data_IF_872166078500
#
_entry.id   IF_872166078500
#
_cell.length_a   1.000
_cell.length_b   1.000
_cell.length_c   1.000
_cell.angle_alpha   90.00
_cell.angle_beta   90.00
_cell.angle_gamma   90.00
#
_symmetry.space_group_name_H-M   'P 1'
#
loop_
_entity.id
_entity.type
_entity.pdbx_description
1 polymer ?
#
# COMPACT_ATOMS: atom_id res chain seq x y z
N UNK A 1 11.25 1.99 60.44
CA UNK A 1 10.30 1.41 59.56
C UNK A 1 9.62 2.60 58.40
N UNK A 2 10.58 2.38 57.41
CA UNK A 2 10.20 2.86 55.78
C UNK A 2 9.92 1.47 55.28
N UNK A 3 8.54 1.61 55.34
CA UNK A 3 7.68 1.29 54.09
C UNK A 3 7.49 1.78 52.56
N UNK A 4 8.33 0.56 51.89
CA UNK A 4 8.42 0.92 50.48
C UNK A 4 7.09 0.49 50.27
N UNK A 5 6.60 1.32 49.45
CA UNK A 5 5.03 1.36 48.43
C UNK A 5 5.78 0.80 46.92
N UNK A 6 5.23 -0.32 47.10
CA UNK A 6 5.31 -1.65 45.96
C UNK A 6 4.47 -0.32 45.13
N UNK A 7 4.89 0.19 44.02
CA UNK A 7 4.53 0.49 43.09
C UNK A 7 4.09 -0.56 42.19
N UNK A 8 2.91 -0.36 42.24
CA UNK A 8 2.17 -1.60 41.15
C UNK A 8 2.82 -1.08 39.78
N UNK A 9 2.92 -2.40 38.83
CA UNK A 9 3.31 -2.09 37.81
C UNK A 9 2.56 -1.57 36.75
N UNK A 10 2.40 -0.58 36.35
CA UNK A 10 1.59 0.26 35.53
C UNK A 10 1.10 -0.88 34.78
N UNK A 11 -0.18 -0.94 33.84
CA UNK A 11 -0.65 -2.13 33.22
C UNK A 11 0.14 -2.02 32.13
N UNK A 12 1.05 -2.49 31.33
CA UNK A 12 1.36 -2.36 29.80
C UNK A 12 0.34 -2.32 29.08
N UNK A 13 0.20 -1.43 28.28
CA UNK A 13 -0.77 -0.86 27.19
C UNK A 13 -1.05 -2.76 26.19
N UNK A 14 -2.05 -3.26 25.97
CA UNK A 14 -2.25 -4.27 24.93
C UNK A 14 -1.81 -3.73 23.55
N UNK A 15 -1.20 -4.36 23.00
CA UNK A 15 -1.16 -3.88 21.38
C UNK A 15 -2.29 -4.10 20.99
N UNK A 16 -2.74 -3.20 19.87
CA UNK A 16 -3.78 -3.37 19.10
C UNK A 16 -3.87 -4.67 18.30
N UNK A 17 -4.87 -5.12 18.13
CA UNK A 17 -5.18 -6.71 17.35
C UNK A 17 -4.64 -6.37 15.60
N UNK A 18 -4.02 -6.86 15.01
CA UNK A 18 -3.96 -6.92 13.52
C UNK A 18 -5.28 -6.50 12.75
N UNK A 19 -5.37 -5.66 12.27
CA UNK A 19 -7.02 -5.30 11.43
C UNK A 19 -7.50 -6.45 10.08
N UNK A 20 -8.44 -6.53 10.39
CA UNK A 20 -9.12 -7.36 8.90
C UNK A 20 -9.71 -6.30 7.95
N UNK A 21 -9.17 -6.94 6.56
CA UNK A 21 -9.79 -5.72 5.50
C UNK A 21 -11.36 -5.96 5.72
N UNK A 22 -11.99 -5.03 5.06
CA UNK A 22 -13.42 -5.61 4.90
C UNK A 22 -13.30 -6.60 3.40
N UNK A 23 -14.65 -7.12 2.98
CA UNK A 23 -15.19 -7.52 2.37
C UNK A 23 -14.74 -6.78 0.77
N UNK A 24 -15.06 -5.75 0.76
CA UNK A 24 -14.64 -5.04 -0.51
C UNK A 24 -14.45 -3.52 0.08
N UNK A 25 -13.21 -2.34 -0.54
CA UNK A 25 -13.18 -1.12 -0.20
C UNK A 25 -12.70 -0.76 -1.43
N UNK A 26 -13.11 0.73 -1.34
CA UNK A 26 -12.28 1.67 -2.17
C UNK A 26 -11.53 2.34 -1.65
N UNK A 27 -10.38 3.22 -2.27
CA UNK A 27 -9.64 3.98 -1.25
C UNK A 27 -8.50 4.83 -2.79
N UNK A 28 -8.85 6.04 -2.68
CA UNK A 28 -8.27 6.69 -3.65
C UNK A 28 -6.56 6.96 -2.80
N UNK A 29 -5.47 7.31 -3.31
CA UNK A 29 -3.86 7.14 -2.84
C UNK A 29 -3.60 8.33 -3.85
N UNK A 30 -2.43 8.65 -3.17
CA UNK A 30 -1.14 9.34 -3.42
C UNK A 30 0.22 8.39 -3.29
N UNK A 31 1.09 8.28 -3.96
CA UNK A 31 2.09 8.12 -3.97
C UNK A 31 3.27 8.36 -3.94
N UNK A 32 4.32 8.37 -3.47
CA UNK A 32 5.66 9.19 -3.54
C UNK A 32 6.46 8.38 -3.73
N UNK A 33 7.37 8.58 -4.55
CA UNK A 33 8.50 7.43 -4.64
C UNK A 33 10.08 8.45 -4.72
N UNK A 34 10.97 8.07 -4.35
CA UNK A 34 12.38 8.37 -4.04
C UNK A 34 13.30 7.36 -5.14
N UNK A 35 13.87 8.05 -6.53
CA UNK A 35 14.65 7.68 -6.81
C UNK A 35 16.34 6.72 -6.01
N UNK A 36 17.24 5.78 -6.77
CA UNK A 36 18.22 5.06 -6.68
C UNK A 36 19.27 5.45 -5.19
N UNK A 37 20.03 7.08 -5.52
CA UNK A 37 21.26 7.14 -5.38
C UNK A 37 21.11 7.43 -4.15
N UNK A 38 20.55 8.08 -3.34
CA UNK A 38 20.79 9.26 -2.81
C UNK A 38 20.21 8.07 -0.96
N UNK A 39 21.89 8.20 -0.05
CA UNK A 39 21.76 7.19 1.00
C UNK A 39 21.31 8.20 2.02
N UNK A 40 21.08 9.51 1.80
CA UNK A 40 20.59 10.32 2.66
C UNK A 40 18.66 10.74 2.36
N UNK A 41 18.49 9.86 1.98
CA UNK A 41 17.02 9.54 1.61
C UNK A 41 16.38 8.78 3.10
N UNK A 42 15.92 9.82 4.04
CA UNK A 42 14.75 9.35 4.94
C UNK A 42 13.70 8.08 4.43
N UNK A 43 13.96 6.72 5.49
CA UNK A 43 13.03 5.70 5.39
C UNK A 43 11.78 6.67 5.48
N UNK A 44 10.37 5.73 4.78
CA UNK A 44 8.95 6.70 5.19
C UNK A 44 8.36 5.49 6.57
N UNK A 45 7.58 5.80 7.05
CA UNK A 45 6.36 6.42 6.93
C UNK A 45 6.21 8.23 6.80
N UNK A 46 6.67 9.08 5.76
CA UNK A 46 6.57 10.37 5.65
C UNK A 46 5.85 10.27 6.29
N UNK A 47 5.58 11.75 7.29
CA UNK A 47 4.19 12.53 8.15
C UNK A 47 3.70 12.93 7.13
N UNK A 48 3.79 13.38 5.89
CA UNK A 48 2.99 14.26 5.18
C UNK A 48 2.64 13.40 4.34
N UNK A 49 3.32 12.31 3.85
CA UNK A 49 3.50 11.33 2.87
C UNK A 49 4.53 12.11 1.60
N UNK A 50 5.42 12.41 2.18
CA UNK A 50 6.44 13.81 1.55
C UNK A 50 7.46 13.42 2.05
N UNK A 51 8.70 13.28 1.20
CA UNK A 51 9.92 12.99 1.83
C UNK A 51 10.79 14.55 2.33
N UNK A 52 11.36 14.72 3.45
CA UNK A 52 12.14 15.97 3.30
C UNK A 52 13.18 16.53 2.15
N UNK A 53 13.80 15.85 1.41
CA UNK A 53 14.61 15.57 0.75
C UNK A 53 14.50 15.30 -0.73
N UNK A 54 14.83 16.36 -1.99
CA UNK A 54 14.92 16.20 -3.15
C UNK A 54 16.08 15.21 -3.75
N UNK A 55 15.85 13.98 -4.57
CA UNK A 55 14.91 13.98 -5.54
C UNK A 55 13.39 13.09 -4.88
N UNK A 56 12.16 13.09 -5.54
CA UNK A 56 11.13 12.56 -5.80
C UNK A 56 10.36 12.99 -6.49
N UNK A 57 9.30 12.07 -7.11
CA UNK A 57 7.68 12.17 -7.25
C UNK A 57 6.71 11.67 -6.77
N UNK A 58 5.30 12.59 -7.01
CA UNK A 58 4.79 12.33 -6.26
C UNK A 58 3.34 12.11 -7.23
N UNK A 59 2.89 10.64 -7.44
CA UNK A 59 1.59 10.11 -8.08
C UNK A 59 0.50 10.09 -7.53
N UNK A 60 -1.02 9.94 -8.21
CA UNK A 60 -2.45 10.21 -7.84
C UNK A 60 -2.70 8.77 -8.48
N UNK A 61 -3.77 8.15 -7.56
CA UNK A 61 -4.55 7.49 -8.17
C UNK A 61 -5.85 6.77 -7.21
N UNK A 62 -6.76 5.30 -7.79
CA UNK A 62 -7.00 4.57 -6.71
C UNK A 62 -7.08 3.30 -6.83
N UNK A 63 -7.45 2.63 -5.84
CA UNK A 63 -7.66 1.18 -5.71
C UNK A 63 -8.67 0.67 -5.23
N UNK A 64 -9.59 -0.23 -5.95
CA UNK A 64 -10.78 -1.09 -5.45
C UNK A 64 -10.25 -2.79 -4.97
N UNK A 65 -10.58 -2.85 -4.27
CA UNK A 65 -10.32 -4.05 -3.41
C UNK A 65 -11.87 -5.33 -3.59
N UNK A 66 -11.61 -6.43 -4.13
CA UNK A 66 -12.90 -6.99 -4.14
C UNK A 66 -11.91 -8.86 -4.01
N UNK A 67 -11.31 -8.84 -2.65
CA UNK A 67 -10.80 -10.36 -2.63
C UNK A 67 -12.04 -11.59 -2.62
N UNK A 68 -13.15 -11.07 -2.60
CA UNK A 68 -14.53 -12.22 -2.54
C UNK A 68 -14.80 -12.13 -4.19
N UNK A 69 -14.68 -11.28 -5.05
CA UNK A 69 -14.34 -11.65 -6.11
C UNK A 69 -12.85 -12.62 -7.22
N UNK A 70 -12.23 -12.59 -6.41
CA UNK A 70 -10.98 -12.24 -6.74
C UNK A 70 -9.64 -11.34 -7.66
N UNK A 71 -10.51 -10.40 -7.29
CA UNK A 71 -10.11 -9.29 -8.17
C UNK A 71 -9.69 -7.96 -7.17
N UNK A 72 -8.82 -7.24 -8.02
CA UNK A 72 -8.36 -5.98 -7.43
C UNK A 72 -7.62 -4.92 -8.63
N UNK A 73 -8.35 -3.71 -8.16
CA UNK A 73 -7.80 -2.56 -9.25
C UNK A 73 -7.18 -1.89 -8.67
N UNK A 74 -5.44 -1.30 -9.36
CA UNK A 74 -5.09 -0.12 -8.85
C UNK A 74 -4.93 0.69 -10.32
N UNK A 75 -5.75 1.93 -9.85
CA UNK A 75 -5.25 3.11 -11.22
C UNK A 75 -4.46 4.07 -11.14
N UNK A 76 -3.16 4.12 -11.56
CA UNK A 76 -2.32 5.08 -11.27
C UNK A 76 -2.78 5.89 -12.70
N UNK A 77 -2.83 7.41 -12.40
CA UNK A 77 -3.72 8.09 -13.13
C UNK A 77 -2.11 9.81 -13.47
N UNK A 78 -1.30 9.72 -12.99
CA UNK A 78 -0.02 10.39 -13.06
C UNK A 78 1.10 9.96 -13.67
N UNK A 79 1.93 8.81 -13.21
CA UNK A 79 2.43 7.82 -13.12
C UNK A 79 2.21 6.32 -12.81
N UNK A 80 2.61 5.12 -13.35
CA UNK A 80 2.99 3.88 -12.96
C UNK A 80 4.52 4.30 -12.10
N UNK A 81 4.23 3.94 -10.64
CA UNK A 81 5.23 4.27 -9.97
C UNK A 81 6.25 3.21 -10.05
N UNK A 82 7.79 3.46 -9.99
CA UNK A 82 8.64 2.02 -10.10
C UNK A 82 8.58 0.99 -9.46
N UNK A 83 7.37 0.26 -9.37
CA UNK A 83 7.46 -1.62 -9.68
C UNK A 83 8.14 -1.76 -10.93
N UNK A 84 8.28 -0.81 -11.70
CA UNK A 84 9.07 -0.85 -12.96
C UNK A 84 10.18 -0.39 -13.79
N UNK A 85 11.18 -0.63 -13.96
CA UNK A 85 11.99 -0.25 -14.37
C UNK A 85 12.28 -1.07 -15.96
N UNK A 86 12.83 0.39 -17.01
CA UNK A 86 13.58 1.71 -16.50
C UNK A 86 12.16 2.48 -16.94
N UNK A 87 11.62 3.17 -16.15
CA UNK A 87 10.92 4.50 -16.65
C UNK A 87 9.54 4.44 -17.12
N UNK A 88 8.26 3.89 -15.91
CA UNK A 88 7.15 3.99 -16.21
C UNK A 88 6.19 5.26 -15.68
N UNK A 89 7.04 6.62 -16.13
CA UNK A 89 6.28 7.97 -16.23
C UNK A 89 5.29 8.08 -17.25
N UNK A 90 4.14 6.95 -16.92
CA UNK A 90 2.96 7.02 -17.52
C UNK A 90 2.03 6.57 -16.49
N UNK A 91 0.39 6.96 -16.94
CA UNK A 91 -0.80 6.66 -16.11
C UNK A 91 -1.25 4.58 -17.24
N UNK A 92 -1.01 4.70 -15.73
CA UNK A 92 -1.54 2.60 -16.14
C UNK A 92 -2.98 2.44 -15.23
N UNK A 93 -2.96 1.13 -15.48
CA UNK A 93 -4.02 0.08 -14.59
C UNK A 93 -3.19 -1.29 -13.77
N UNK A 94 -2.70 -1.37 -12.89
CA UNK A 94 -2.78 -2.83 -12.60
C UNK A 94 -3.48 -3.54 -12.03
N UNK A 95 -4.11 -4.40 -12.83
CA UNK A 95 -5.89 -5.32 -12.69
C UNK A 95 -5.72 -7.02 -12.31
N UNK A 96 -6.23 -7.09 -10.95
CA UNK A 96 -5.98 -8.78 -10.68
C UNK A 96 -6.99 -9.13 -11.36
N UNK A 97 -7.23 -10.31 -11.87
CA UNK A 97 -8.72 -11.16 -12.25
C UNK A 97 -8.10 -12.46 -12.68
N UNK A 98 -8.39 -13.86 -11.98
CA UNK A 98 -8.51 -15.02 -12.37
C UNK A 98 -6.66 -15.07 -12.06
N UNK A 99 -6.52 -14.69 -10.66
CA UNK A 99 -4.96 -15.26 -10.70
C UNK A 99 -3.55 -14.25 -11.65
N UNK A 100 -4.18 -13.82 -12.56
CA UNK A 100 -3.33 -12.75 -12.91
C UNK A 100 -3.66 -11.62 -12.94
N UNK A 101 -2.40 -11.40 -12.98
CA UNK A 101 -1.89 -9.68 -13.02
C UNK A 101 -1.86 -8.75 -14.03
N UNK A 102 -2.38 -7.94 -14.81
CA UNK A 102 -2.24 -7.28 -16.55
C UNK A 102 -1.89 -6.28 -15.55
N UNK A 103 -1.23 -5.12 -16.69
CA UNK A 103 -0.77 -4.11 -17.01
C UNK A 103 -1.32 -3.71 -18.08
N UNK A 104 -2.66 -2.73 -17.68
CA UNK A 104 -3.17 -1.74 -19.08
C UNK A 104 -2.51 -0.46 -19.28
N UNK A 105 -2.19 0.28 -20.34
CA UNK A 105 -1.96 1.83 -20.09
C UNK A 105 -2.56 2.37 -21.75
N UNK A 106 -2.93 3.63 -21.53
CA UNK A 106 -3.76 3.92 -22.81
C UNK A 106 -2.60 4.62 -23.32
N UNK A 107 -1.19 4.36 -23.28
CA UNK A 107 -0.27 5.23 -23.75
C UNK A 107 0.62 3.91 -24.60
N UNK A 108 1.04 4.50 -26.14
CA UNK A 108 2.31 3.15 -26.54
C UNK A 108 3.38 3.62 -25.68
N UNK A 109 3.34 2.29 -24.94
CA UNK A 109 4.74 2.12 -24.06
C UNK A 109 5.45 0.84 -24.53
N UNK A 110 6.81 0.41 -24.53
CA UNK A 110 7.56 -0.95 -24.81
C UNK A 110 6.62 -1.80 -24.01
N UNK A 111 5.61 -1.83 -22.99
CA UNK A 111 5.06 -3.08 -22.71
C UNK A 111 3.95 -3.30 -22.99
N UNK A 112 3.18 -2.33 -24.21
CA UNK A 112 2.20 -2.83 -25.03
C UNK A 112 0.44 -2.18 -24.53
N UNK A 113 -0.66 -2.44 -24.74
CA UNK A 113 -1.83 -1.94 -24.35
C UNK A 113 -2.61 -2.16 -23.16
N UNK A 114 -2.13 -3.59 -23.67
CA UNK A 114 -2.35 -4.56 -22.18
C UNK A 114 -1.12 -5.75 -22.16
N UNK A 115 -0.87 -6.14 -21.61
CA UNK A 115 0.37 -7.45 -20.78
C UNK A 115 0.01 -8.08 -19.75
N UNK A 116 0.86 -9.20 -19.45
CA UNK A 116 0.89 -10.17 -18.20
C UNK A 116 1.52 -9.61 -17.64
N UNK A 117 1.13 -8.69 -16.36
CA UNK A 117 2.53 -8.42 -15.40
C UNK A 117 2.99 -9.79 -14.47
N UNK A 118 2.04 -10.70 -13.98
CA UNK A 118 2.50 -11.36 -13.23
C UNK A 118 1.13 -12.48 -13.27
N UNK A 119 1.54 -13.58 -12.90
CA UNK A 119 0.27 -15.06 -12.97
C UNK A 119 0.82 -15.61 -11.70
N UNK A 120 -0.40 -16.05 -10.66
CA UNK A 120 -0.50 -16.52 -9.52
C UNK A 120 -0.57 -15.56 -8.99
N UNK A 121 -1.06 -13.82 -9.01
CA UNK A 121 -1.21 -13.03 -8.30
C UNK A 121 -2.87 -12.75 -7.80
N UNK A 122 -2.95 -12.69 -6.57
CA UNK A 122 -4.41 -12.47 -6.04
C UNK A 122 -4.46 -11.23 -5.26
N UNK A 123 -5.35 -10.94 -5.21
CA UNK A 123 -5.58 -10.09 -3.89
C UNK A 123 -5.33 -10.46 -2.81
N UNK A 124 -4.78 -9.80 -1.65
CA UNK A 124 -4.49 -10.05 -0.25
C UNK A 124 -5.81 -10.65 0.29
N UNK A 125 -5.21 -11.62 0.62
CA UNK A 125 -6.94 -12.17 1.56
C UNK A 125 -6.95 -11.66 2.58
N UNK A 126 -8.33 -11.13 3.59
CA UNK A 126 -8.79 -10.04 4.21
C UNK A 126 -8.02 -10.20 5.69
N UNK A 127 -7.60 -11.46 5.89
CA UNK A 127 -6.61 -11.56 7.21
C UNK A 127 -5.08 -11.35 7.32
N UNK A 128 -4.73 -11.28 5.88
CA UNK A 128 -3.38 -11.33 5.66
C UNK A 128 -2.65 -10.49 7.20
N UNK A 129 -3.29 -9.26 7.27
CA UNK A 129 -2.28 -8.92 9.09
C UNK A 129 -2.44 -9.75 9.96
N UNK A 130 -2.77 -10.88 9.83
CA UNK A 130 -2.13 -11.62 11.10
C UNK A 130 -1.09 -12.50 11.32
N UNK A 131 -0.90 -12.22 9.73
CA UNK A 131 0.87 -13.10 10.00
C UNK A 131 1.97 -12.00 10.17
N UNK A 132 1.67 -10.70 10.13
CA UNK A 132 2.17 -9.78 10.71
C UNK A 132 1.97 -9.00 12.36
N UNK A 133 1.05 -9.92 12.65
CA UNK A 133 0.63 -9.33 14.20
C UNK A 133 1.57 -8.69 15.28
N UNK A 134 2.88 -9.65 15.14
CA UNK A 134 4.10 -9.84 15.90
C UNK A 134 5.22 -8.24 15.55
N UNK A 135 4.36 -7.38 14.67
CA UNK A 135 5.32 -6.75 13.80
C UNK A 135 4.83 -5.36 14.39
N UNK A 136 3.96 -5.09 15.05
CA UNK A 136 3.40 -4.00 15.82
C UNK A 136 4.49 -2.86 16.04
N UNK A 137 4.76 -1.89 15.77
CA UNK A 137 5.73 -0.81 16.20
C UNK A 137 5.24 0.58 16.87
N UNK A 138 3.95 0.40 17.32
CA UNK A 138 3.49 2.06 17.80
C UNK A 138 2.27 2.59 17.29
N UNK A 139 2.14 3.96 17.58
CA UNK A 139 1.62 4.73 16.94
C UNK A 139 1.40 6.54 16.94
N UNK A 140 1.27 6.83 15.79
CA UNK A 140 1.38 8.37 15.70
C UNK A 140 -0.02 9.03 15.32
N UNK A 141 -0.17 10.13 15.78
CA UNK A 141 -1.40 10.97 15.39
C UNK A 141 -1.43 11.95 14.20
N UNK A 142 0.21 12.01 13.70
CA UNK A 142 0.83 12.79 12.73
C UNK A 142 0.59 11.62 10.98
N UNK A 143 -0.11 11.80 10.65
CA UNK A 143 -0.44 10.94 9.24
C UNK A 143 -0.90 12.15 8.19
N UNK A 144 -0.50 12.47 7.65
CA UNK A 144 -1.15 13.73 6.63
C UNK A 144 -1.44 14.92 7.06
N UNK A 145 -1.03 15.41 8.17
CA UNK A 145 -1.69 16.37 9.00
C UNK A 145 -1.74 17.62 8.02
N UNK A 146 -1.12 17.79 6.67
CA UNK A 146 -0.72 19.35 6.58
C UNK A 146 -1.64 18.91 4.93
N UNK A 147 -1.96 17.07 4.86
CA UNK A 147 -2.73 17.11 3.75
C UNK A 147 -4.30 16.72 4.06
N UNK A 148 -4.68 17.01 5.23
CA UNK A 148 -5.50 16.85 6.15
C UNK A 148 -6.01 15.18 6.01
N UNK A 149 -5.01 14.35 5.40
CA UNK A 149 -6.17 12.95 5.34
C UNK A 149 -6.68 12.48 5.87
N UNK A 150 -6.20 12.42 7.18
CA UNK A 150 -6.84 12.05 8.59
C UNK A 150 -6.28 12.33 10.19
N UNK A 151 -7.52 12.96 10.41
CA UNK A 151 -6.99 13.42 11.67
C UNK A 151 -7.46 12.18 13.28
N UNK A 152 -6.82 11.31 13.22
CA UNK A 152 -6.94 10.01 14.17
C UNK A 152 -5.50 9.76 14.33
N UNK A 153 -5.31 9.03 15.51
CA UNK A 153 -3.89 7.55 15.94
C UNK A 153 -3.98 7.06 14.72
N UNK A 154 -2.59 6.67 14.61
CA UNK A 154 -2.60 5.32 13.08
C UNK A 154 -1.59 4.55 14.24
N UNK A 155 -2.01 3.26 13.88
CA UNK A 155 -1.14 2.32 14.19
C UNK A 155 -0.17 1.40 13.13
N UNK A 156 0.94 0.65 13.25
CA UNK A 156 1.89 0.57 12.63
C UNK A 156 2.31 -0.56 12.81
N UNK A 157 2.53 -1.45 11.81
CA UNK A 157 3.28 -2.44 11.53
C UNK A 157 4.14 -2.54 10.36
N UNK A 158 5.62 -2.93 11.03
CA UNK A 158 6.95 -2.36 10.43
C UNK A 158 7.51 -3.83 10.21
N UNK A 159 7.84 -3.95 8.91
CA UNK A 159 7.76 -4.95 8.50
C UNK A 159 9.69 -5.36 8.36
N UNK A 160 10.45 -6.72 9.36
CA UNK A 160 11.57 -6.78 9.07
C UNK A 160 11.97 -7.28 7.28
N UNK A 161 13.12 -7.11 6.90
CA UNK A 161 13.59 -7.71 5.92
C UNK A 161 13.70 -9.57 6.19
N UNK A 162 12.97 -9.91 4.80
CA UNK A 162 13.19 -11.24 4.89
C UNK A 162 14.44 -12.11 3.97
N UNK A 163 14.68 -11.44 3.25
CA UNK A 163 16.10 -11.74 2.45
C UNK A 163 17.27 -11.17 2.39
N UNK A 164 18.27 -12.31 2.51
CA UNK A 164 19.51 -11.54 2.91
C UNK A 164 20.20 -10.91 1.84
N UNK A 165 20.13 -10.69 0.79
CA UNK A 165 20.28 -10.10 -0.85
C UNK A 165 20.12 -8.55 -0.77
N UNK A 166 19.32 -8.08 -0.41
CA UNK A 166 19.24 -6.42 -0.25
C UNK A 166 20.03 -5.86 1.04
N UNK A 167 21.00 -5.50 1.02
CA UNK A 167 21.72 -5.19 1.91
C UNK A 167 21.59 -4.04 2.39
N UNK A 168 20.73 -2.71 2.21
CA UNK A 168 20.62 -1.40 2.29
C UNK A 168 20.17 -0.96 3.71
N UNK A 169 19.10 -1.79 3.41
CA UNK A 169 17.92 -1.14 5.02
C UNK A 169 17.56 -2.86 6.26
N UNK A 170 17.54 -2.38 7.19
CA UNK A 170 16.46 -3.67 8.00
C UNK A 170 15.59 -4.14 8.04
N UNK A 171 14.56 -3.20 7.02
CA UNK A 171 13.71 -3.31 7.13
C UNK A 171 12.87 -3.01 5.49
N UNK A 172 11.61 -4.31 5.13
CA UNK A 172 11.26 -4.37 4.02
C UNK A 172 10.53 -3.60 3.51
N UNK A 173 9.50 -2.60 4.96
CA UNK A 173 8.35 -1.83 4.55
C UNK A 173 7.68 -1.69 5.52
N UNK A 174 6.30 -1.28 5.41
CA UNK A 174 5.29 -1.40 6.72
C UNK A 174 4.09 -0.71 6.29
N UNK A 175 2.73 -1.37 7.28
CA UNK A 175 1.47 -0.35 7.21
C UNK A 175 1.03 0.49 8.26
N UNK A 176 0.17 1.26 7.66
CA UNK A 176 -0.55 2.29 8.86
C UNK A 176 -1.98 1.92 8.73
N UNK A 177 -2.66 1.61 9.78
CA UNK A 177 -4.19 1.39 9.57
C UNK A 177 -4.48 2.45 10.81
N UNK A 178 -5.41 3.33 10.47
CA UNK A 178 -6.09 4.26 11.39
C UNK A 178 -6.88 3.02 12.61
N UNK A 179 -6.87 3.86 13.93
CA UNK A 179 -7.41 3.16 15.31
C UNK A 179 -8.75 3.30 15.79
N UNK A 180 -9.29 3.82 15.01
CA UNK A 180 -11.28 3.80 15.25
C UNK A 180 -11.25 3.67 14.15
N UNK A 181 -12.50 2.55 14.23
CA UNK A 181 -13.02 2.31 12.62
C UNK A 181 -13.84 3.07 12.20
N UNK A 182 -14.37 2.76 10.74
CA UNK A 182 -15.40 3.42 10.24
C UNK A 182 -16.94 2.35 11.04
N UNK A 183 -17.86 2.66 10.74
CA UNK A 183 -19.25 2.68 11.44
C UNK A 183 -19.47 1.18 11.19
N UNK A 184 -19.15 0.38 9.72
CA UNK A 184 -19.47 -0.82 9.26
C UNK A 184 -17.96 -1.93 10.28
N UNK A 185 -17.44 -1.35 11.43
CA UNK A 185 -16.56 -1.52 12.37
C UNK A 185 -14.73 -1.91 11.70
N UNK A 186 -14.78 -1.65 10.33
CA UNK A 186 -13.41 -2.20 9.80
C UNK A 186 -12.56 -0.82 10.11
N UNK A 187 -11.10 -1.14 9.99
CA UNK A 187 -10.14 0.13 10.37
C UNK A 187 -9.44 0.14 8.98
N UNK A 188 -9.87 1.76 8.64
CA UNK A 188 -9.31 2.08 7.90
C UNK A 188 -7.37 1.60 6.77
N UNK A 189 -7.22 1.39 5.80
CA UNK A 189 -6.35 1.15 5.71
C UNK A 189 -5.16 2.62 4.89
N UNK A 190 -4.82 3.15 6.11
CA UNK A 190 -3.99 4.33 6.06
C UNK A 190 -2.75 4.51 4.60
N UNK A 191 -1.64 3.79 5.26
CA UNK A 191 -0.35 3.93 4.49
C UNK A 191 -0.20 2.23 4.14
N UNK A 192 0.34 2.63 3.14
CA UNK A 192 1.43 1.50 3.07
C UNK A 192 2.87 1.60 2.17
N UNK A 193 4.42 1.75 2.73
CA UNK A 193 5.69 1.78 2.31
C UNK A 193 6.21 0.75 2.73
N UNK A 194 7.38 0.86 1.33
CA UNK A 194 7.92 0.11 0.66
C UNK A 194 9.34 0.22 0.40
N UNK A 195 10.40 -0.97 0.47
CA UNK A 195 11.30 -0.35 -0.09
C UNK A 195 11.00 -1.47 -1.83
N UNK A 196 11.28 -0.39 -2.68
CA UNK A 196 11.24 -0.98 -4.06
C UNK A 196 12.54 -1.45 -4.59
N UNK A 197 12.64 -1.56 -5.84
CA UNK A 197 13.73 -2.01 -6.54
C UNK A 197 15.20 -1.44 -6.09
N UNK A 198 14.55 0.26 -6.06
CA UNK A 198 15.68 1.20 -6.06
C UNK A 198 14.86 2.60 -5.44
N UNK A 199 15.23 2.42 -3.81
CA UNK A 199 15.07 3.65 -3.45
C UNK A 199 13.29 3.39 -2.33
N UNK A 200 12.84 4.19 -1.91
CA UNK A 200 11.35 4.18 -0.76
C UNK A 200 10.36 4.53 -1.92
N UNK A 201 9.23 4.06 -1.64
CA UNK A 201 7.74 4.06 -1.68
C UNK A 201 6.73 3.97 -0.95
N UNK A 202 5.90 5.38 -0.29
CA UNK A 202 5.01 5.10 0.21
C UNK A 202 3.79 6.25 -0.29
N UNK A 203 2.81 4.91 -0.23
CA UNK A 203 1.28 5.08 -0.65
C UNK A 203 0.86 5.74 0.55
N UNK A 204 -0.19 6.83 0.43
CA UNK A 204 -0.63 7.04 1.66
C UNK A 204 -2.42 7.22 0.98
N UNK A 205 -3.17 6.34 1.96
CA UNK A 205 -4.93 6.50 1.46
C UNK A 205 -5.64 7.35 1.62
N UNK A 206 -6.75 7.58 1.05
CA UNK A 206 -7.61 9.16 0.80
C UNK A 206 -8.90 8.50 0.93
N UNK A 207 -9.59 9.13 1.37
CA UNK A 207 -11.43 8.55 1.10
C UNK A 207 -11.84 7.29 1.04
N UNK A 208 -11.19 6.69 2.00
CA UNK A 208 -11.33 5.31 1.98
C UNK A 208 -13.01 5.19 2.71
N UNK A 209 -13.40 4.14 2.19
CA UNK A 209 -15.02 3.30 1.95
C UNK A 209 -14.71 2.28 1.56
N UNK A 210 -15.58 1.50 2.43
CA UNK A 210 -16.27 0.19 2.80
C UNK A 210 -17.55 -0.72 2.20
N UNK A 211 -18.22 0.62 2.00
CA UNK A 211 -19.77 0.91 1.67
C UNK A 211 -20.22 1.77 0.60
N UNK A 212 -21.38 1.52 0.46
CA UNK A 212 -22.14 2.48 -1.13
C UNK A 212 -21.66 2.08 -2.77
N UNK A 213 -21.45 3.21 -3.33
CA UNK A 213 -21.59 2.36 -5.20
C UNK A 213 -20.02 2.19 -5.49
N UNK A 214 -19.13 2.93 -4.88
CA UNK A 214 -17.66 2.63 -4.80
C UNK A 214 -17.14 1.03 -4.91
N UNK A 215 -17.65 0.25 -3.62
CA UNK A 215 -17.18 -1.16 -3.20
C UNK A 215 -17.81 -2.25 -4.83
N UNK A 216 -19.14 -1.43 -5.27
CA UNK A 216 -19.61 -2.21 -6.45
C UNK A 216 -19.22 -1.86 -7.60
N UNK A 217 -17.79 -1.29 -7.95
CA UNK A 217 -17.17 -1.38 -9.46
C UNK A 217 -16.67 -2.11 -9.89
N UNK A 218 -16.78 -2.81 -8.99
CA UNK A 218 -15.84 -4.31 -10.08
C UNK A 218 -17.15 -5.53 -10.16
N UNK A 219 -18.38 -5.56 -10.06
CA UNK A 219 -19.55 -6.37 -10.31
C UNK A 219 -19.89 -6.66 -11.69
N UNK A 220 -20.05 -5.74 -12.01
CA UNK A 220 -19.73 -6.18 -14.12
C UNK A 220 -18.89 -6.07 -14.59
N UNK A 221 -17.74 -6.20 -13.93
CA UNK A 221 -16.56 -5.85 -14.52
C UNK A 221 -16.04 -6.97 -15.97
N UNK A 222 -15.75 -7.14 -16.87
CA UNK A 222 -15.07 -7.32 -17.75
C UNK A 222 -14.06 -7.40 -18.33
N UNK A 223 -13.29 -8.16 -18.77
CA UNK A 223 -11.90 -8.10 -19.45
C UNK A 223 -11.44 -7.71 -20.74
N UNK A 224 -11.30 -6.65 -20.85
CA UNK A 224 -11.46 -6.09 -22.23
C UNK A 224 -10.16 -6.83 -23.19
N UNK A 225 -11.00 -6.87 -24.33
CA UNK A 225 -10.42 -7.78 -25.00
C UNK A 225 -8.89 -7.66 -25.59
N UNK A 226 -8.63 -6.12 -25.50
CA UNK A 226 -7.06 -6.20 -25.39
C UNK A 226 -6.46 -6.75 -24.44
N UNK A 227 -6.55 -7.28 -23.40
CA UNK A 227 -6.05 -8.10 -22.16
C UNK A 227 -6.67 -9.29 -22.49
N UNK A 228 -7.45 -9.87 -23.30
CA UNK A 228 -7.12 -11.59 -23.87
C UNK A 228 -5.91 -11.62 -24.56
N UNK A 229 -4.64 -11.53 -24.32
CA UNK A 229 -3.48 -11.83 -24.28
C UNK A 229 -2.45 -12.65 -23.40
N UNK A 230 -1.71 -13.32 -24.20
CA UNK A 230 0.01 -14.43 -23.46
C UNK A 230 0.76 -13.43 -23.21
N UNK A 231 1.41 -11.92 -23.94
CA UNK A 231 2.08 -11.23 -23.96
C UNK A 231 2.42 -11.11 -22.57
N UNK A 232 3.90 -11.76 -22.18
CA UNK A 232 4.09 -10.80 -21.04
C UNK A 232 4.46 -9.35 -20.81
N UNK A 233 4.64 -8.41 -19.93
CA UNK A 233 5.18 -7.45 -20.08
C UNK A 233 6.85 -7.58 -19.86
N UNK A 234 7.79 -6.82 -21.16
CA UNK A 234 8.49 -6.11 -20.77
C UNK A 234 9.22 -5.36 -19.47
N UNK A 235 9.58 -6.23 -18.89
CA UNK A 235 10.01 -5.79 -17.65
C UNK A 235 11.45 -6.66 -17.14
N UNK A 236 12.40 -6.18 -17.11
CA UNK A 236 13.50 -6.20 -15.97
C UNK A 236 13.85 -6.66 -14.90
N UNK A 237 13.79 -7.52 -13.80
CA UNK A 237 13.31 -7.52 -12.66
C UNK A 237 14.96 -6.56 -12.06
#
# INVERSE_FOLDING_TARGET
MFLNALVSPTPTPIPPSAPILPPRFYTDFTITFTPREDPEMPMPPWVDGIPPLLPYAIGRGYSVYAPDLGMMVENYTDYCVPIFWPNAYFPCIIFNYNHTAYLISPHINHYGPCCIYRTNWSPPHRDFMLQFEQYYNGSTWSMGVNRRVLKQLIDWWVLPQSSANLRDHPVFGGFGFARKPLPSGYRPFVSFWYEGDIGWAHQVFENFTDTGPKTHLLDDFQLPDICNTNLACDFRP
#
